data_IF_650679212913
#
_entry.id   IF_650679212913
#
_cell.length_a   1.000
_cell.length_b   1.000
_cell.length_c   1.000
_cell.angle_alpha   90.00
_cell.angle_beta   90.00
_cell.angle_gamma   90.00
#
_symmetry.space_group_name_H-M   'P 1'
#
loop_
_entity.id
_entity.type
_entity.pdbx_description
1 polymer ?
#
# COMPACT_ATOMS: atom_id res chain seq x y z
N UNK A 1 0.06 31.35 21.92
CA UNK A 1 0.38 29.75 22.61
C UNK A 1 -1.28 29.01 23.30
N UNK A 2 -1.47 29.33 24.19
CA UNK A 2 -2.70 28.65 24.43
C UNK A 2 -4.40 29.01 23.47
N UNK A 3 -4.25 30.58 22.93
CA UNK A 3 -5.99 31.36 22.56
C UNK A 3 -5.79 30.69 20.94
N UNK A 4 -4.40 30.02 20.27
CA UNK A 4 -4.55 29.72 19.12
C UNK A 4 -4.93 27.78 19.13
N UNK A 5 -3.57 27.32 20.61
CA UNK A 5 -4.31 25.79 20.39
C UNK A 5 -5.53 25.37 21.30
N UNK A 6 -6.12 26.20 21.90
CA UNK A 6 -7.69 26.16 22.09
C UNK A 6 -8.87 26.06 21.29
N UNK A 7 -8.22 27.05 20.29
CA UNK A 7 -8.83 26.66 18.91
C UNK A 7 -9.68 25.48 18.63
N UNK A 8 -11.07 25.52 18.41
CA UNK A 8 -11.96 23.77 18.17
C UNK A 8 -11.58 23.62 16.91
N UNK A 9 -11.02 24.54 15.82
CA UNK A 9 -10.88 24.26 14.69
C UNK A 9 -9.32 23.82 14.53
N UNK A 10 -8.46 24.02 15.43
CA UNK A 10 -7.25 23.20 14.94
C UNK A 10 -7.20 22.00 15.98
N UNK A 11 -8.11 21.65 16.91
CA UNK A 11 -7.91 20.29 17.86
C UNK A 11 -9.27 19.56 16.72
N UNK A 12 -9.64 19.68 15.48
CA UNK A 12 -10.77 19.24 15.11
C UNK A 12 -9.76 18.47 14.06
N UNK A 13 -9.04 19.73 13.13
CA UNK A 13 -7.75 19.18 12.11
C UNK A 13 -6.88 17.97 12.48
N UNK A 14 -6.44 18.31 13.62
CA UNK A 14 -5.40 17.07 14.05
C UNK A 14 -6.06 15.96 14.36
N UNK A 15 -7.66 16.08 14.78
CA UNK A 15 -8.31 14.90 14.90
C UNK A 15 -8.11 14.37 13.63
N UNK A 16 -8.36 14.62 12.50
CA UNK A 16 -8.56 14.30 11.00
C UNK A 16 -7.58 14.10 10.58
N UNK A 17 -6.59 14.72 10.71
CA UNK A 17 -5.17 14.30 10.42
C UNK A 17 -4.66 13.03 10.80
N UNK A 18 -4.48 12.69 12.45
CA UNK A 18 -4.23 11.42 12.96
C UNK A 18 -5.23 10.63 12.86
N UNK A 19 -6.77 10.28 12.45
CA UNK A 19 -7.91 9.60 11.79
C UNK A 19 -7.73 9.16 10.13
N UNK A 20 -6.60 10.08 9.82
CA UNK A 20 -6.61 9.73 7.76
C UNK A 20 -5.31 9.16 7.73
N UNK A 21 -4.54 9.01 8.67
CA UNK A 21 -2.73 8.87 8.76
C UNK A 21 -3.11 7.58 9.19
N UNK A 22 -4.12 6.89 10.16
CA UNK A 22 -3.90 5.59 10.62
C UNK A 22 -5.22 4.75 9.82
N UNK A 23 -6.27 5.56 9.24
CA UNK A 23 -6.83 4.86 7.92
C UNK A 23 -5.73 4.31 6.91
N UNK A 24 -4.60 5.24 6.42
CA UNK A 24 -3.83 4.82 5.51
C UNK A 24 -2.99 3.94 6.01
N UNK A 25 -2.56 3.73 7.03
CA UNK A 25 -1.63 2.60 8.15
C UNK A 25 -2.14 1.42 8.26
N UNK A 26 -3.89 1.12 8.74
CA UNK A 26 -4.75 0.70 8.16
C UNK A 26 -4.54 -0.44 7.17
N UNK A 27 -5.05 0.52 5.99
CA UNK A 27 -4.79 0.13 4.28
C UNK A 27 -3.56 -0.45 4.30
N UNK A 28 -2.47 0.17 4.48
CA UNK A 28 -1.45 -0.36 4.08
C UNK A 28 -0.39 -1.48 5.05
N UNK A 29 -0.89 -2.08 6.10
CA UNK A 29 -1.34 -3.56 6.75
C UNK A 29 -2.14 -4.26 6.14
N UNK A 30 -3.35 -3.88 5.47
CA UNK A 30 -3.89 -4.99 5.12
C UNK A 30 -3.30 -5.47 3.88
N UNK A 31 -2.61 -4.53 3.03
CA UNK A 31 -2.13 -4.52 2.04
C UNK A 31 -0.83 -5.92 2.02
N UNK A 32 -0.21 -5.30 3.31
CA UNK A 32 0.99 -6.24 3.66
C UNK A 32 0.69 -7.72 3.92
N UNK A 33 -0.59 -7.76 4.66
CA UNK A 33 -0.77 -9.26 5.35
C UNK A 33 -1.07 -9.87 3.83
N UNK A 34 -1.80 -9.38 3.41
CA UNK A 34 -2.61 -9.94 1.95
C UNK A 34 -1.31 -10.63 0.95
N UNK A 35 -0.57 -9.47 1.03
CA UNK A 35 0.45 -9.67 -0.06
C UNK A 35 1.93 -11.47 0.73
N UNK A 36 1.87 -11.21 2.07
CA UNK A 36 2.14 -11.70 2.42
C UNK A 36 1.77 -13.88 2.54
N UNK A 37 0.43 -13.29 3.00
CA UNK A 37 -0.09 -14.19 3.01
C UNK A 37 -0.31 -15.23 1.59
N UNK A 38 -0.92 -14.45 0.64
CA UNK A 38 -0.27 -14.99 -0.77
C UNK A 38 0.71 -15.61 -1.13
N UNK A 39 1.86 -15.11 -0.72
CA UNK A 39 3.11 -16.13 -0.49
C UNK A 39 2.84 -17.03 -0.03
N UNK A 40 2.38 -17.26 1.39
CA UNK A 40 2.74 -18.89 2.28
C UNK A 40 1.60 -19.56 1.38
N UNK A 41 0.69 -19.22 1.00
CA UNK A 41 -0.20 -19.93 0.33
C UNK A 41 -0.10 -20.64 -0.89
N UNK A 42 1.21 -19.55 -1.68
CA UNK A 42 1.84 -20.17 -2.92
C UNK A 42 3.17 -20.76 -2.53
N UNK A 43 3.46 -20.95 -1.56
CA UNK A 43 4.40 -21.82 -1.07
C UNK A 43 4.38 -22.90 -0.49
N UNK A 44 2.49 -22.98 0.24
CA UNK A 44 2.55 -24.22 0.94
C UNK A 44 1.62 -25.21 -0.67
N UNK A 45 0.95 -24.66 -1.57
CA UNK A 45 0.54 -25.30 -2.47
C UNK A 45 0.91 -24.75 -4.11
N UNK A 46 1.92 -25.40 -4.66
CA UNK A 46 2.33 -25.18 -6.13
C UNK A 46 1.14 -25.16 -6.60
N UNK A 47 0.82 -24.44 -7.77
CA UNK A 47 -0.08 -24.38 -8.50
C UNK A 47 0.18 -24.11 -10.21
N UNK A 48 0.90 -24.92 -10.27
CA UNK A 48 1.40 -25.23 -11.47
C UNK A 48 0.51 -25.85 -12.42
N UNK A 49 0.50 -27.40 -11.55
CA UNK A 49 -0.14 -28.23 -12.35
C UNK A 49 -1.51 -28.21 -11.78
N UNK A 50 -2.17 -27.36 -11.77
CA UNK A 50 -3.67 -27.24 -10.91
C UNK A 50 -4.12 -26.80 -11.93
N UNK A 51 -5.29 -26.95 -13.26
CA UNK A 51 -5.98 -26.19 -13.87
C UNK A 51 -5.00 -26.89 -15.55
N UNK A 52 -5.25 -25.99 -16.38
CA UNK A 52 -4.78 -25.96 -17.29
C UNK A 52 -3.60 -25.23 -17.34
N UNK A 53 -2.37 -25.19 -18.25
CA UNK A 53 -0.92 -24.95 -18.15
C UNK A 53 -1.25 -23.88 -19.46
N UNK A 54 -0.77 -22.76 -19.22
CA UNK A 54 -0.74 -21.65 -20.72
C UNK A 54 0.79 -21.17 -20.26
N UNK A 55 1.38 -21.42 -21.60
CA UNK A 55 2.95 -21.29 -21.69
C UNK A 55 2.95 -19.68 -21.76
N UNK A 56 3.32 -19.41 -20.59
CA UNK A 56 3.82 -17.90 -21.56
C UNK A 56 5.40 -17.46 -21.22
N UNK A 57 5.84 -17.58 -22.51
CA UNK A 57 7.02 -17.24 -23.08
C UNK A 57 8.06 -18.48 -22.93
N UNK A 58 8.76 -18.69 -21.37
CA UNK A 58 9.20 -19.43 -20.93
C UNK A 58 9.06 -20.14 -19.90
N UNK A 59 7.99 -19.18 -18.91
CA UNK A 59 7.27 -19.94 -17.90
C UNK A 59 5.51 -20.16 -18.00
N UNK A 60 5.52 -21.43 -17.78
CA UNK A 60 4.16 -22.42 -17.50
C UNK A 60 3.46 -21.54 -16.40
N UNK A 61 2.14 -20.88 -16.79
CA UNK A 61 1.65 -20.48 -15.71
C UNK A 61 0.11 -21.51 -15.96
N UNK A 62 -0.13 -21.64 -14.52
CA UNK A 62 -1.04 -22.28 -14.40
C UNK A 62 -2.65 -21.27 -14.77
N UNK A 63 -4.10 -21.51 -15.35
CA UNK A 63 -5.42 -20.58 -15.02
C UNK A 63 -5.20 -20.57 -13.88
N UNK A 64 -5.01 -21.14 -12.59
CA UNK A 64 -5.90 -21.42 -11.50
C UNK A 64 -4.81 -20.22 -10.47
N UNK A 65 -3.50 -19.93 -10.55
CA UNK A 65 -2.87 -18.89 -10.75
C UNK A 65 -2.24 -17.70 -11.15
N UNK A 66 -3.29 -17.62 -12.57
CA UNK A 66 -3.47 -16.28 -13.28
C UNK A 66 -4.91 -15.45 -12.32
N UNK A 67 -6.10 -16.38 -11.83
CA UNK A 67 -6.98 -16.26 -11.69
C UNK A 67 -6.99 -15.43 -10.17
N UNK A 68 -6.12 -16.10 -9.48
CA UNK A 68 -5.96 -15.75 -7.81
C UNK A 68 -4.90 -14.55 -7.85
N UNK A 69 -4.03 -14.75 -8.74
CA UNK A 69 -2.90 -13.32 -9.69
C UNK A 69 -4.15 -12.09 -9.39
N UNK A 70 -5.18 -12.01 -10.30
CA UNK A 70 -6.06 -11.17 -10.62
C UNK A 70 -6.88 -10.87 -9.50
N UNK A 71 -6.99 -11.53 -8.44
CA UNK A 71 -8.03 -11.41 -7.56
C UNK A 71 -7.09 -10.84 -7.03
N UNK A 72 -5.76 -10.94 -6.58
CA UNK A 72 -4.89 -10.15 -5.63
C UNK A 72 -4.09 -9.01 -6.16
N UNK A 73 -4.46 -8.92 -7.46
CA UNK A 73 -4.32 -7.56 -8.62
C UNK A 73 -5.29 -6.61 -8.57
N UNK A 74 -6.78 -6.65 -8.05
CA UNK A 74 -7.65 -6.16 -7.79
C UNK A 74 -7.62 -5.42 -6.67
N UNK A 75 -7.18 -6.71 -5.82
CA UNK A 75 -7.63 -6.04 -4.27
C UNK A 75 -5.84 -5.03 -4.09
N UNK A 76 -5.11 -5.39 -5.10
CA UNK A 76 -4.42 -4.34 -5.00
C UNK A 76 -4.38 -2.94 -5.15
N UNK A 77 -5.37 -2.79 -6.47
CA UNK A 77 -5.76 -1.75 -6.98
C UNK A 77 -6.77 -0.78 -5.90
N UNK A 78 -7.67 -1.99 -5.56
CA UNK A 78 -8.44 -1.30 -4.38
C UNK A 78 -7.91 -0.25 -3.18
N UNK A 79 -6.71 -0.87 -2.65
CA UNK A 79 -6.02 -1.04 -1.71
C UNK A 79 -5.14 0.49 -1.69
N UNK A 80 -4.67 0.28 -2.93
CA UNK A 80 -4.02 1.76 -3.67
C UNK A 80 -4.76 3.14 -3.67
N UNK A 81 -5.99 2.81 -4.09
CA UNK A 81 -6.84 3.87 -4.33
C UNK A 81 -6.89 4.29 -2.68
N UNK A 82 -7.78 3.48 -2.27
CA UNK A 82 -8.16 3.63 -0.25
C UNK A 82 -6.97 4.86 0.05
N UNK A 83 -5.91 4.17 -0.33
CA UNK A 83 -4.53 4.70 0.32
C UNK A 83 -4.25 6.10 -0.18
N UNK A 84 -4.21 6.12 -1.00
CA UNK A 84 -3.86 7.54 -2.22
C UNK A 84 -4.69 8.24 -1.49
N UNK A 85 -6.10 8.06 -1.49
CA UNK A 85 -7.45 9.26 -1.15
C UNK A 85 -7.27 9.61 0.41
N UNK A 86 -6.63 8.49 0.96
CA UNK A 86 -6.41 9.28 2.95
C UNK A 86 -5.00 10.21 2.71
N UNK A 87 -4.03 9.62 1.86
CA UNK A 87 -2.80 10.40 1.88
C UNK A 87 -2.98 11.56 1.70
N UNK A 88 -3.76 11.86 0.54
CA UNK A 88 -3.87 13.37 -0.28
C UNK A 88 -5.49 14.02 0.86
N UNK A 89 -6.08 13.12 1.03
CA UNK A 89 -6.66 13.90 2.56
C UNK A 89 -6.09 14.54 3.81
N UNK A 90 -4.79 13.63 4.01
CA UNK A 90 -4.24 14.17 5.24
C UNK A 90 -3.53 15.32 4.75
N UNK A 91 -2.66 15.00 3.39
CA UNK A 91 -2.15 16.27 2.81
C UNK A 91 -2.80 17.73 3.16
N UNK A 92 -3.99 17.53 2.46
CA UNK A 92 -4.78 18.60 2.31
C UNK A 92 -4.96 19.24 3.96
N UNK A 93 -5.34 18.35 5.06
CA UNK A 93 -5.98 19.19 6.06
C UNK A 93 -4.96 19.37 7.37
N UNK A 94 -3.27 18.93 6.36
CA UNK A 94 -2.02 19.56 6.91
C UNK A 94 -1.36 21.03 6.53
N UNK A 95 -1.96 20.84 5.18
CA UNK A 95 -1.87 22.21 4.45
C UNK A 95 -2.49 23.31 5.03
N UNK A 96 -4.23 23.29 5.24
CA UNK A 96 -4.71 23.73 6.01
C UNK A 96 -4.41 24.26 7.24
N UNK A 97 -3.95 23.34 8.06
CA UNK A 97 -3.66 23.37 9.23
C UNK A 97 -2.25 24.51 9.53
N UNK A 98 -1.69 24.04 8.26
CA UNK A 98 -0.55 24.54 8.72
C UNK A 98 -0.80 26.47 7.71
N UNK A 99 -1.87 26.70 7.39
CA UNK A 99 -2.53 27.99 7.24
C UNK A 99 -2.65 29.01 8.44
N UNK A 100 -3.74 28.01 8.68
CA UNK A 100 -3.94 28.80 10.15
C UNK A 100 -3.15 28.49 11.22
N UNK A 101 -2.37 27.81 11.62
CA UNK A 101 -1.11 28.22 12.44
C UNK A 101 -0.27 29.26 12.26
N UNK A 102 0.32 29.55 10.52
CA UNK A 102 0.81 30.81 10.41
C UNK A 102 -0.14 32.11 10.64
N UNK A 103 -1.03 31.71 10.00
CA UNK A 103 -1.77 33.21 10.95
C UNK A 103 -1.88 33.67 12.30
N UNK A 104 -1.58 32.35 12.95
CA UNK A 104 -1.21 33.04 14.50
C UNK A 104 0.20 33.24 15.00
N UNK A 105 0.89 33.50 13.98
CA UNK A 105 2.25 33.70 14.28
C UNK A 105 3.19 32.93 14.46
N UNK A 106 2.98 31.51 14.68
CA UNK A 106 3.60 30.60 15.36
C UNK A 106 4.17 29.82 14.34
N UNK A 107 5.11 29.54 13.98
CA UNK A 107 6.44 28.37 12.96
C UNK A 107 6.70 27.01 13.92
N UNK A 108 5.40 26.33 13.43
CA UNK A 108 5.19 24.90 14.12
C UNK A 108 6.25 23.76 12.97
N UNK A 109 7.37 24.05 13.59
CA UNK A 109 8.71 22.83 12.74
C UNK A 109 7.98 21.56 12.59
N UNK A 110 7.24 21.31 13.25
CA UNK A 110 6.82 19.67 13.03
C UNK A 110 5.77 19.90 11.95
N UNK A 111 5.08 20.64 11.45
CA UNK A 111 4.04 20.98 10.78
C UNK A 111 5.13 21.00 9.19
N UNK A 112 5.87 22.31 9.28
CA UNK A 112 6.90 22.10 7.96
C UNK A 112 7.45 20.60 7.61
N UNK A 113 8.16 19.86 8.61
CA UNK A 113 8.60 18.49 8.90
C UNK A 113 7.35 17.71 8.23
N UNK A 114 6.34 17.82 8.52
CA UNK A 114 5.07 16.93 7.59
C UNK A 114 4.90 17.33 6.05
N UNK A 115 5.41 18.62 5.59
CA UNK A 115 4.90 19.08 4.62
C UNK A 115 6.01 19.02 3.68
N UNK A 116 7.08 18.56 4.30
CA UNK A 116 8.61 18.37 3.17
C UNK A 116 8.83 16.59 3.02
N UNK A 117 7.45 16.18 3.40
CA UNK A 117 7.46 15.32 3.00
C UNK A 117 6.45 14.67 1.76
N UNK A 118 5.79 15.81 1.23
CA UNK A 118 4.99 16.32 0.26
C UNK A 118 5.37 16.00 -0.94
N UNK A 119 6.60 15.12 -0.96
CA UNK A 119 7.63 14.73 -2.48
C UNK A 119 6.59 13.91 -3.54
N UNK A 120 6.27 14.49 -4.86
CA UNK A 120 5.74 14.23 -5.60
C UNK A 120 6.88 13.59 -6.43
N UNK A 121 6.29 12.07 -7.42
CA UNK A 121 7.16 11.36 -8.51
C UNK A 121 6.12 11.20 -9.36
N UNK A 122 5.63 11.98 -10.78
CA UNK A 122 4.88 12.11 -11.67
C UNK A 122 3.71 12.45 -11.21
N UNK A 123 3.32 13.30 -9.83
CA UNK A 123 1.99 13.66 -9.65
C UNK A 123 1.43 12.97 -8.52
N UNK A 124 1.99 11.85 -8.23
CA UNK A 124 1.71 10.84 -7.04
C UNK A 124 2.69 11.29 -5.90
N UNK A 125 2.02 10.91 -4.76
CA UNK A 125 2.85 11.36 -3.20
C UNK A 125 3.94 9.54 -3.20
N UNK A 126 5.32 9.90 -2.62
CA UNK A 126 6.04 9.22 -3.08
C UNK A 126 5.82 7.80 -1.90
N UNK A 127 4.89 7.97 -1.00
CA UNK A 127 4.38 6.38 -0.41
C UNK A 127 3.22 6.16 -1.11
N UNK A 128 2.85 6.62 -2.20
CA UNK A 128 1.13 5.87 -3.37
C UNK A 128 2.28 5.24 -4.42
N UNK A 129 3.74 5.67 -4.78
CA UNK A 129 4.57 5.45 -5.39
C UNK A 129 5.25 4.19 -5.18
N UNK A 130 5.49 3.87 -3.81
CA UNK A 130 6.07 3.17 -3.19
C UNK A 130 5.11 1.39 -3.11
N UNK A 131 3.82 1.81 -2.96
CA UNK A 131 2.51 1.19 -2.74
C UNK A 131 2.56 0.44 -4.37
N UNK A 132 2.66 1.46 -5.55
CA UNK A 132 2.21 0.71 -6.87
C UNK A 132 3.36 -0.11 -6.85
N UNK A 133 4.81 0.01 -7.01
CA UNK A 133 5.96 -0.47 -7.09
C UNK A 133 5.96 -1.65 -6.31
N UNK A 134 5.55 -1.58 -5.00
CA UNK A 134 5.30 -2.95 -3.70
C UNK A 134 3.82 -3.82 -4.25
N UNK A 135 3.07 -3.56 -4.79
CA UNK A 135 1.93 -4.16 -6.05
C UNK A 135 2.55 -5.00 -6.69
N UNK A 136 3.16 -4.46 -7.66
CA UNK A 136 3.93 -4.84 -8.83
C UNK A 136 4.42 -5.97 -8.64
N UNK A 137 5.91 -5.72 -8.17
CA UNK A 137 6.91 -6.79 -7.20
C UNK A 137 6.16 -8.09 -6.62
N UNK A 138 4.91 -7.79 -5.67
CA UNK A 138 4.27 -8.63 -4.62
C UNK A 138 3.58 -9.54 -5.92
N UNK A 139 2.90 -8.72 -6.97
CA UNK A 139 2.26 -9.68 -7.85
C UNK A 139 3.22 -10.47 -8.85
N UNK A 140 4.41 -9.56 -9.20
CA UNK A 140 5.30 -10.63 -9.75
C UNK A 140 5.52 -11.78 -9.38
N UNK A 141 6.49 -11.88 -7.72
CA UNK A 141 6.55 -13.02 -6.88
C UNK A 141 5.63 -13.57 -6.79
N UNK A 142 4.62 -13.41 -6.38
CA UNK A 142 3.03 -14.68 -5.89
C UNK A 142 3.21 -15.65 -7.27
N UNK A 143 3.00 -14.76 -8.60
CA UNK A 143 2.82 -15.71 -10.09
C UNK A 143 4.02 -16.59 -9.87
N UNK A 144 5.50 -16.01 -9.69
CA UNK A 144 6.74 -16.97 -9.72
C UNK A 144 6.92 -17.88 -8.58
N UNK A 145 6.34 -17.68 -7.24
CA UNK A 145 6.58 -18.93 -6.60
C UNK A 145 5.52 -19.92 -6.84
N UNK A 146 4.36 -19.42 -7.07
CA UNK A 146 3.15 -20.33 -7.85
C UNK A 146 3.18 -21.08 -8.26
N UNK A 147 4.45 -20.56 -9.07
CA UNK A 147 4.40 -21.67 -10.65
C UNK A 147 6.01 -22.04 -10.66
N UNK A 148 7.18 -22.14 -9.25
CA UNK A 148 7.94 -22.25 -9.34
C UNK A 148 8.32 -23.90 -9.39
N UNK A 149 8.77 -24.59 -10.47
CA UNK A 149 9.96 -25.64 -10.20
C UNK A 149 10.11 -26.15 -9.51
N UNK A 150 9.42 -27.40 -7.92
CA UNK A 150 9.95 -27.83 -7.33
C UNK A 150 10.14 -29.15 -7.46
N UNK A 151 11.43 -29.16 -7.63
CA UNK A 151 11.59 -30.97 -7.74
C UNK A 151 11.30 -31.20 -6.40
N UNK A 152 10.19 -32.08 -6.42
CA UNK A 152 9.77 -33.47 -5.04
C UNK A 152 10.76 -34.42 -4.95
N UNK A 153 11.93 -33.94 -3.86
CA UNK A 153 12.22 -34.66 -3.42
C UNK A 153 11.70 -36.02 -2.90
N UNK A 154 11.52 -36.65 -3.81
CA UNK A 154 10.34 -38.08 -3.09
C UNK A 154 11.09 -39.00 -4.28
N UNK A 155 12.26 -38.79 -4.63
CA UNK A 155 13.56 -39.66 -4.90
C UNK A 155 14.07 -39.92 -3.29
N UNK A 156 13.84 -41.20 -2.43
CA UNK A 156 14.83 -41.75 -1.56
C UNK A 156 13.87 -41.91 0.09
N UNK A 157 12.87 -43.00 -0.05
CA UNK A 157 12.75 -44.06 0.69
C UNK A 157 12.08 -44.74 1.05
#
# INVERSE_FOLDING_TARGET
MIECMNNPTIGHLLTIVGTTSSNAMTVFNMFITVAFGSFAFATGLPMKNIGRSIKFFNFGLSTTSITVGFSLLAFYIISFISFNDFISSAVVTIKDLHRIVNKCGEEIEVIELMLSNDRKIFGIYLASFGFIVGSAISWIVFLWIANADRKSTQDES
#
